data_IF_059065202078
#
_entry.id   IF_059065202078
#
_cell.length_a   1.000
_cell.length_b   1.000
_cell.length_c   1.000
_cell.angle_alpha   90.00
_cell.angle_beta   90.00
_cell.angle_gamma   90.00
#
_symmetry.space_group_name_H-M   'P 1'
#
loop_
_entity.id
_entity.type
_entity.pdbx_description
1 polymer ?
#
# COMPACT_ATOMS: atom_id res chain seq x y z
N UNK A 1 2.29 46.67 31.16
CA UNK A 1 1.31 46.29 31.20
C UNK A 1 0.24 46.71 29.92
N UNK A 2 -1.06 46.25 29.47
CA UNK A 2 -1.85 45.95 28.54
C UNK A 2 -1.74 45.54 27.54
N UNK A 3 -2.70 44.60 27.47
CA UNK A 3 -3.63 43.67 26.35
C UNK A 3 -4.10 43.87 25.35
N UNK A 4 -4.61 43.75 23.84
CA UNK A 4 -5.36 44.04 23.31
C UNK A 4 -5.51 42.23 22.37
N UNK A 5 -7.11 41.77 23.37
CA UNK A 5 -7.21 40.46 22.93
C UNK A 5 -8.13 40.74 21.93
N UNK A 6 -8.00 40.35 20.31
CA UNK A 6 -9.44 40.56 19.41
C UNK A 6 -9.94 39.03 19.62
N UNK A 7 -11.35 39.31 20.12
CA UNK A 7 -12.19 38.09 20.10
C UNK A 7 -13.07 38.57 18.62
N UNK A 8 -13.80 37.84 17.83
CA UNK A 8 -15.27 37.77 17.45
C UNK A 8 -15.11 36.53 16.67
N UNK A 9 -16.11 35.31 16.86
CA UNK A 9 -17.45 34.56 17.16
C UNK A 9 -18.17 35.03 15.65
N UNK A 10 -18.89 34.03 15.73
CA UNK A 10 -20.25 33.65 14.84
C UNK A 10 -19.98 33.36 13.19
N UNK A 11 -20.48 32.24 13.08
CA UNK A 11 -22.10 31.68 12.44
C UNK A 11 -21.76 30.61 11.50
N UNK A 12 -23.01 29.72 12.25
CA UNK A 12 -23.80 28.54 11.71
C UNK A 12 -24.90 28.73 10.49
N UNK A 13 -25.01 28.32 9.35
CA UNK A 13 -26.13 28.29 8.55
C UNK A 13 -26.04 26.93 7.93
N UNK A 14 -27.51 26.10 8.47
CA UNK A 14 -28.10 25.37 7.79
C UNK A 14 -29.43 26.13 7.51
N UNK A 15 -29.75 25.14 6.69
CA UNK A 15 -31.33 25.18 5.89
C UNK A 15 -31.42 25.37 4.45
N UNK A 16 -31.82 24.34 4.06
CA UNK A 16 -32.79 24.49 2.76
C UNK A 16 -33.08 22.83 1.90
N UNK A 17 -33.96 22.35 1.50
CA UNK A 17 -35.40 22.41 1.42
C UNK A 17 -36.57 21.28 1.28
N UNK A 18 -37.54 21.25 2.35
CA UNK A 18 -38.43 20.53 1.97
C UNK A 18 -38.83 20.42 0.65
N UNK A 19 -39.76 19.10 0.37
CA UNK A 19 -40.79 18.94 -0.87
C UNK A 19 -40.81 17.38 -0.77
N UNK A 20 -42.43 17.72 -0.39
CA UNK A 20 -43.26 15.90 -0.03
C UNK A 20 -43.66 15.45 -1.28
N UNK A 21 -44.17 14.32 -1.52
CA UNK A 21 -45.22 13.27 -1.39
C UNK A 21 -45.11 11.80 -1.10
N UNK A 22 -46.28 11.58 -0.90
CA UNK A 22 -46.56 10.44 -0.46
C UNK A 22 -46.35 9.04 -1.14
N UNK A 23 -46.47 7.72 -1.39
CA UNK A 23 -46.50 7.02 -0.71
C UNK A 23 -46.00 5.26 -0.35
N UNK A 24 -46.47 4.35 0.37
CA UNK A 24 -45.71 2.93 0.91
C UNK A 24 -45.56 1.84 0.33
N UNK A 25 -44.52 0.85 0.11
CA UNK A 25 -44.93 -0.51 0.30
C UNK A 25 -43.92 -1.32 1.11
N UNK A 26 -44.70 -1.97 2.01
CA UNK A 26 -43.45 -2.96 3.15
C UNK A 26 -42.94 -3.68 2.20
N UNK A 27 -41.71 -3.93 2.49
CA UNK A 27 -40.89 -5.30 2.82
C UNK A 27 -39.56 -4.92 3.55
N UNK A 28 -40.00 -5.87 4.84
CA UNK A 28 -39.23 -5.91 5.98
C UNK A 28 -37.84 -6.55 5.56
N UNK A 29 -36.70 -5.87 6.43
CA UNK A 29 -35.27 -6.39 6.43
C UNK A 29 -35.16 -6.19 7.67
N UNK A 30 -35.29 -6.83 8.97
CA UNK A 30 -34.35 -7.05 10.13
C UNK A 30 -32.73 -7.25 10.01
N UNK A 31 -32.25 -6.67 10.49
CA UNK A 31 -30.88 -7.04 11.38
C UNK A 31 -29.63 -7.82 10.51
N UNK A 32 -28.25 -6.93 10.41
CA UNK A 32 -27.48 -7.32 11.01
C UNK A 32 -26.39 -6.66 10.22
N UNK A 33 -25.73 -6.10 10.98
CA UNK A 33 -24.31 -5.01 10.39
C UNK A 33 -23.31 -6.17 10.31
N UNK A 34 -22.99 -6.92 9.76
CA UNK A 34 -21.48 -7.72 9.13
C UNK A 34 -20.86 -6.94 8.56
N UNK A 35 -19.42 -6.64 9.22
CA UNK A 35 -18.60 -5.67 8.63
C UNK A 35 -17.62 -7.01 7.26
N UNK A 36 -18.84 -6.60 5.86
CA UNK A 36 -17.82 -7.99 4.73
C UNK A 36 -16.76 -6.85 4.66
N UNK A 37 -15.82 -7.32 4.28
CA UNK A 37 -14.24 -7.32 3.44
C UNK A 37 -14.87 -6.27 1.92
N UNK A 38 -14.50 -5.27 2.23
CA UNK A 38 -14.06 -4.33 0.93
C UNK A 38 -13.10 -5.48 -0.37
N UNK A 39 -13.99 -6.41 -1.03
CA UNK A 39 -13.70 -6.99 -2.35
C UNK A 39 -12.88 -6.29 -3.07
N UNK A 40 -11.51 -5.67 -2.92
CA UNK A 40 -10.68 -5.52 -3.87
C UNK A 40 -10.84 -5.69 -5.46
N UNK A 41 -11.31 -5.58 -6.03
CA UNK A 41 -11.65 -5.85 -7.34
C UNK A 41 -9.68 -5.86 -7.78
N UNK A 42 -9.29 -7.14 -8.81
CA UNK A 42 -7.80 -6.73 -9.60
C UNK A 42 -7.91 -5.64 -10.68
N UNK A 43 -7.17 -4.39 -10.06
CA UNK A 43 -7.11 -3.56 -10.52
C UNK A 43 -6.01 -4.12 -11.69
N UNK A 44 -6.49 -4.04 -12.88
CA UNK A 44 -5.06 -4.15 -14.03
C UNK A 44 -4.29 -3.24 -14.30
N UNK A 45 -3.09 -4.44 -13.38
CA UNK A 45 -1.76 -2.98 -12.91
C UNK A 45 -1.52 -2.63 -14.95
N UNK A 46 -1.86 -1.77 -14.79
CA UNK A 46 -1.11 -1.14 -16.29
C UNK A 46 0.23 -1.27 -15.69
N UNK A 47 1.33 -1.88 -16.90
CA UNK A 47 2.69 -2.24 -16.14
C UNK A 47 3.10 -0.88 -16.44
N UNK A 48 3.54 -0.50 -15.26
CA UNK A 48 4.97 0.18 -14.76
C UNK A 48 5.67 0.26 -16.22
N UNK A 49 6.14 1.00 -16.64
CA UNK A 49 7.19 1.26 -17.77
C UNK A 49 8.56 0.99 -16.59
N UNK A 50 9.13 0.03 -16.98
CA UNK A 50 10.17 -1.13 -16.24
C UNK A 50 11.19 0.05 -16.66
N UNK A 51 12.07 1.06 -15.76
CA UNK A 51 12.86 1.32 -16.00
C UNK A 51 14.16 0.53 -16.51
N UNK A 52 15.28 0.56 -17.27
CA UNK A 52 16.47 -0.27 -17.37
C UNK A 52 17.05 -0.78 -16.57
N UNK A 53 17.40 -0.19 -15.14
CA UNK A 53 17.63 -0.73 -14.05
C UNK A 53 17.18 -1.59 -13.04
N UNK A 54 15.94 -1.88 -13.59
CA UNK A 54 15.59 -2.75 -12.54
C UNK A 54 15.11 -4.00 -13.35
N UNK A 55 14.87 -4.99 -12.77
CA UNK A 55 14.48 -6.32 -13.34
C UNK A 55 13.00 -6.07 -13.47
N UNK A 56 12.62 -7.32 -14.40
CA UNK A 56 11.02 -7.17 -14.98
C UNK A 56 10.65 -7.81 -13.73
N UNK A 57 9.21 -7.11 -13.98
CA UNK A 57 8.21 -7.46 -12.69
C UNK A 57 7.79 -9.14 -13.05
N UNK A 58 7.48 -9.97 -11.45
CA UNK A 58 7.86 -11.49 -11.73
C UNK A 58 6.20 -11.16 -12.12
N UNK A 59 5.58 -12.29 -12.66
CA UNK A 59 4.45 -13.16 -12.90
C UNK A 59 4.37 -14.65 -13.40
N UNK A 60 3.35 -14.98 -13.20
CA UNK A 60 3.36 -17.02 -13.75
C UNK A 60 2.36 -17.16 -12.46
N UNK A 61 2.08 -18.73 -12.53
CA UNK A 61 1.65 -19.19 -11.21
C UNK A 61 1.95 -19.80 -10.13
N UNK A 62 3.73 -19.86 -9.87
CA UNK A 62 4.15 -19.66 -8.78
C UNK A 62 4.69 -18.16 -7.89
N UNK A 63 3.82 -17.12 -8.24
CA UNK A 63 3.84 -16.00 -8.15
C UNK A 63 2.87 -15.23 -7.25
N UNK A 64 3.34 -15.31 -6.00
CA UNK A 64 2.48 -14.11 -4.90
C UNK A 64 2.64 -12.64 -4.80
N UNK A 65 1.07 -11.82 -5.57
CA UNK A 65 1.39 -10.66 -5.33
C UNK A 65 1.00 -9.76 -4.10
N UNK A 66 1.36 -8.70 -3.44
CA UNK A 66 0.50 -7.55 -2.53
C UNK A 66 0.98 -6.82 -2.78
N UNK A 67 -0.37 -5.39 -3.43
CA UNK A 67 -0.06 -3.90 -3.42
C UNK A 67 -0.22 -3.63 -2.10
N UNK A 68 0.39 -2.30 -1.48
CA UNK A 68 0.54 -1.75 -0.52
C UNK A 68 0.44 -0.41 -0.92
N UNK A 69 -0.56 0.45 -0.27
CA UNK A 69 -0.03 1.98 -0.26
C UNK A 69 1.33 2.27 0.84
N UNK A 70 2.38 2.26 0.61
CA UNK A 70 3.70 3.03 1.81
C UNK A 70 3.19 4.59 2.30
N UNK A 71 2.51 5.30 1.46
CA UNK A 71 1.98 7.34 1.55
C UNK A 71 3.28 7.75 0.54
N UNK A 72 2.93 9.11 1.27
CA UNK A 72 3.25 9.93 0.78
C UNK A 72 3.67 9.99 -1.64
N UNK A 73 2.23 9.53 -1.92
CA UNK A 73 2.05 9.00 -3.45
C UNK A 73 2.84 8.29 -3.45
N UNK A 74 3.69 7.14 -2.64
CA UNK A 74 4.25 6.29 -3.07
C UNK A 74 3.17 4.67 -2.98
N UNK A 75 3.65 3.75 -3.51
CA UNK A 75 3.33 2.25 -3.51
C UNK A 75 4.49 1.39 -3.15
N UNK A 76 4.17 -0.05 -2.88
CA UNK A 76 5.02 -1.08 -2.73
C UNK A 76 4.09 -2.50 -3.09
N UNK A 77 4.59 -3.12 -3.91
CA UNK A 77 4.28 -4.06 -4.78
C UNK A 77 4.90 -5.39 -3.94
N UNK A 78 4.78 -5.80 -3.23
CA UNK A 78 5.59 -6.99 -2.79
C UNK A 78 5.21 -8.52 -3.40
N UNK A 79 6.15 -9.12 -3.83
CA UNK A 79 6.34 -10.52 -4.67
C UNK A 79 6.96 -11.54 -3.45
N UNK A 80 6.16 -12.38 -3.76
CA UNK A 80 7.07 -13.88 -3.04
C UNK A 80 6.83 -14.58 -4.57
N UNK A 81 8.29 -14.99 -4.93
CA UNK A 81 8.46 -16.10 -5.96
C UNK A 81 9.32 -17.55 -5.72
N UNK A 82 9.41 -18.21 -6.35
CA UNK A 82 10.63 -19.51 -5.88
C UNK A 82 11.77 -19.25 -5.99
N UNK A 83 12.31 -18.09 -6.62
CA UNK A 83 13.38 -17.25 -6.32
C UNK A 83 13.53 -16.83 -5.09
N UNK A 84 12.50 -16.40 -4.05
CA UNK A 84 12.25 -15.37 -3.08
C UNK A 84 11.67 -13.84 -3.18
N UNK A 85 11.76 -13.56 -1.75
CA UNK A 85 10.63 -12.27 -1.76
C UNK A 85 11.43 -10.93 -2.91
N UNK A 86 10.35 -10.08 -3.62
CA UNK A 86 10.92 -9.22 -4.34
C UNK A 86 10.00 -7.99 -3.62
N UNK A 87 10.11 -6.44 -3.33
CA UNK A 87 9.23 -5.34 -3.72
C UNK A 87 10.14 -4.55 -5.03
N UNK A 88 8.64 -4.10 -5.45
CA UNK A 88 9.15 -2.89 -6.90
C UNK A 88 8.58 -1.69 -5.48
N UNK A 89 9.47 -0.75 -5.53
CA UNK A 89 8.90 0.76 -4.89
C UNK A 89 7.73 1.04 -6.02
N UNK A 90 6.79 2.02 -6.22
CA UNK A 90 6.48 2.49 -7.10
C UNK A 90 5.87 3.87 -6.93
N UNK A 91 6.04 4.62 -7.75
CA UNK A 91 5.11 6.44 -7.68
C UNK A 91 4.92 6.43 -9.04
N UNK A 92 4.19 7.89 -9.08
CA UNK A 92 3.47 8.35 -10.51
C UNK A 92 4.64 8.88 -10.91
N UNK A 93 5.06 9.02 -12.29
CA UNK A 93 5.72 9.93 -13.17
C UNK A 93 4.41 11.53 -13.49
N UNK A 94 5.16 12.70 -14.07
CA UNK A 94 4.72 13.63 -13.97
C UNK A 94 4.07 13.86 -14.60
N UNK A 95 3.43 12.57 -15.32
CA UNK A 95 2.42 12.28 -16.95
C UNK A 95 1.17 11.62 -15.96
N UNK A 96 1.16 10.68 -14.55
CA UNK A 96 0.32 10.14 -14.05
C UNK A 96 0.21 8.53 -14.29
N UNK A 97 1.75 8.44 -14.72
CA UNK A 97 1.95 6.85 -14.86
C UNK A 97 2.55 6.36 -13.85
N UNK A 98 2.63 5.17 -13.38
CA UNK A 98 2.98 4.31 -12.67
C UNK A 98 4.92 4.46 -12.64
N UNK A 99 5.74 4.30 -12.08
CA UNK A 99 7.07 4.63 -12.52
C UNK A 99 7.75 3.64 -11.03
N UNK A 100 8.57 2.57 -11.27
CA UNK A 100 9.24 2.29 -10.10
C UNK A 100 10.49 2.99 -9.96
N UNK A 101 10.79 3.51 -8.87
CA UNK A 101 11.72 4.18 -8.35
C UNK A 101 12.67 3.17 -7.29
N UNK A 102 12.53 2.24 -7.16
CA UNK A 102 13.39 0.99 -6.59
C UNK A 102 12.82 -0.12 -6.20
N UNK A 103 14.05 -1.38 -6.37
CA UNK A 103 13.73 -2.83 -6.51
C UNK A 103 14.68 -3.16 -4.98
N UNK A 104 13.98 -4.42 -4.40
CA UNK A 104 14.47 -4.95 -3.26
C UNK A 104 14.29 -6.46 -3.44
N UNK A 105 15.54 -7.14 -3.50
CA UNK A 105 15.66 -8.66 -3.38
C UNK A 105 16.36 -9.31 -2.10
N UNK A 106 16.72 -10.57 -2.33
CA UNK A 106 17.45 -10.96 -1.38
C UNK A 106 19.18 -10.58 -1.78
N UNK A 107 19.27 -9.83 -2.85
CA UNK A 107 20.78 -9.33 -3.16
C UNK A 107 21.05 -8.18 -2.45
N UNK A 108 19.77 -7.27 -2.97
CA UNK A 108 19.66 -5.72 -2.54
C UNK A 108 18.43 -5.74 -0.98
N UNK A 109 18.54 -5.82 0.55
CA UNK A 109 16.93 -5.91 0.73
C UNK A 109 16.83 -4.92 1.54
N UNK A 110 17.68 -3.97 1.50
CA UNK A 110 17.44 -2.50 1.47
C UNK A 110 17.59 -0.94 0.82
N UNK A 111 16.81 -0.34 1.02
CA UNK A 111 17.29 0.97 0.07
C UNK A 111 18.39 1.77 0.67
N UNK A 112 19.03 2.23 -0.16
CA UNK A 112 20.40 2.89 0.53
C UNK A 112 20.09 4.07 1.36
N UNK A 113 21.18 4.67 2.39
CA UNK A 113 20.05 5.42 3.45
C UNK A 113 19.97 6.47 3.07
N UNK A 114 20.43 7.39 1.95
CA UNK A 114 20.23 8.94 1.11
C UNK A 114 19.09 9.06 0.03
N UNK A 115 18.52 7.31 0.33
CA UNK A 115 16.92 7.29 0.17
C UNK A 115 15.85 8.08 0.19
N UNK A 116 15.78 9.37 1.21
CA UNK A 116 15.15 9.63 2.15
C UNK A 116 13.79 9.07 2.76
N UNK A 117 13.68 7.53 2.49
CA UNK A 117 12.52 6.68 3.22
C UNK A 117 13.52 5.47 3.90
N UNK A 118 13.23 5.14 4.56
CA UNK A 118 13.13 3.19 4.79
C UNK A 118 12.19 2.68 4.03
N UNK A 119 12.87 1.36 2.98
CA UNK A 119 12.43 0.51 2.76
C UNK A 119 13.72 -0.78 2.64
N UNK A 120 12.87 -1.80 3.76
CA UNK A 120 14.02 -3.12 3.25
C UNK A 120 13.28 -4.22 3.66
N UNK A 121 13.68 -5.40 2.94
CA UNK A 121 13.36 -6.76 3.44
C UNK A 121 13.93 -7.23 4.91
N UNK A 122 14.08 -7.66 5.54
CA UNK A 122 13.72 -8.53 7.09
C UNK A 122 13.76 -10.54 6.38
N UNK A 123 15.04 -10.53 6.92
CA UNK A 123 14.77 -11.83 7.05
C UNK A 123 14.76 -12.49 5.47
N UNK A 124 15.46 -12.02 4.28
CA UNK A 124 15.25 -12.10 2.93
C UNK A 124 15.16 -13.33 2.34
N UNK A 125 16.50 -14.05 3.14
CA UNK A 125 16.83 -15.73 2.56
C UNK A 125 15.93 -16.56 3.61
N UNK A 126 14.82 -16.32 4.61
CA UNK A 126 14.39 -17.26 5.67
C UNK A 126 12.86 -17.50 4.79
N UNK A 127 12.31 -18.29 5.14
CA UNK A 127 10.30 -18.78 4.91
C UNK A 127 9.61 -17.55 4.92
N UNK A 128 10.14 -17.15 6.20
CA UNK A 128 9.23 -15.57 6.62
C UNK A 128 9.41 -14.75 6.16
N UNK A 129 10.03 -13.92 4.93
CA UNK A 129 10.67 -12.75 4.91
C UNK A 129 9.69 -11.43 5.62
N UNK A 130 9.93 -10.33 5.81
CA UNK A 130 8.86 -9.33 6.29
C UNK A 130 9.37 -7.90 5.47
N UNK A 131 8.81 -7.36 4.82
CA UNK A 131 8.74 -5.67 4.05
C UNK A 131 8.94 -4.44 5.80
N UNK A 132 9.83 -3.98 6.07
CA UNK A 132 10.13 -2.87 6.92
C UNK A 132 10.13 -1.53 6.13
N UNK A 133 8.75 -0.45 6.08
CA UNK A 133 8.88 -0.15 5.59
C UNK A 133 8.58 2.06 6.29
N UNK A 134 9.56 3.16 6.09
CA UNK A 134 8.66 4.39 6.65
C UNK A 134 8.93 5.26 5.57
N UNK A 135 8.21 6.30 5.33
CA UNK A 135 8.01 7.28 4.35
C UNK A 135 7.97 8.35 4.62
N UNK A 136 7.24 8.68 5.89
CA UNK A 136 7.40 10.35 6.69
C UNK A 136 8.11 10.15 8.06
N UNK A 137 8.66 10.98 8.14
CA UNK A 137 9.25 11.69 8.91
C UNK A 137 8.70 12.50 10.08
N UNK A 138 8.84 12.39 11.29
CA UNK A 138 8.35 13.26 12.49
C UNK A 138 8.96 12.43 14.02
N UNK A 139 8.98 13.65 14.68
CA UNK A 139 8.78 12.84 16.13
C UNK A 139 7.92 11.72 16.57
N UNK A 140 8.14 10.22 16.63
CA UNK A 140 7.59 9.38 16.95
C UNK A 140 6.53 8.14 15.67
N UNK A 141 7.06 9.07 14.97
CA UNK A 141 7.03 8.02 13.29
C UNK A 141 7.89 6.30 13.57
N UNK A 142 7.00 5.97 13.62
CA UNK A 142 7.71 4.04 13.79
C UNK A 142 7.63 3.33 12.43
N UNK A 143 8.33 2.44 12.18
CA UNK A 143 8.41 1.69 10.57
C UNK A 143 7.16 0.90 10.94
N UNK A 144 6.70 0.51 9.72
CA UNK A 144 5.57 -0.45 9.44
C UNK A 144 6.07 -1.73 8.51
N UNK A 145 5.57 -3.02 9.64
CA UNK A 145 6.00 -3.88 9.22
C UNK A 145 4.53 -4.96 8.39
N UNK A 146 5.01 -5.34 7.14
CA UNK A 146 3.99 -6.47 6.39
C UNK A 146 4.88 -7.42 6.32
N UNK A 147 4.23 -8.39 6.33
CA UNK A 147 4.36 -10.39 6.28
C UNK A 147 4.24 -10.06 4.55
N UNK A 148 5.26 -11.01 4.35
CA UNK A 148 5.20 -11.45 2.63
C UNK A 148 4.68 -13.06 2.90
N UNK A 149 3.27 -13.27 2.32
CA UNK A 149 2.68 -14.34 2.05
C UNK A 149 3.04 -15.67 1.22
N UNK A 150 2.83 -16.62 2.12
CA UNK A 150 3.41 -18.45 1.09
C UNK A 150 2.92 -17.97 0.03
N UNK A 151 4.12 -18.96 -0.88
CA UNK A 151 3.89 -19.04 -2.32
C UNK A 151 2.17 -19.82 -2.31
N UNK A 152 1.97 -19.63 -3.70
CA UNK A 152 0.39 -20.63 -3.75
C UNK A 152 0.58 -22.01 -3.63
N UNK A 153 -0.32 -23.07 -3.44
CA UNK A 153 -0.28 -24.48 -3.14
C UNK A 153 0.76 -24.99 -4.73
N UNK A 154 1.43 -26.24 -4.32
CA UNK A 154 2.32 -26.41 -5.18
C UNK A 154 3.36 -25.76 -5.62
N UNK A 155 3.90 -24.40 -5.01
CA UNK A 155 4.57 -23.50 -5.17
C UNK A 155 5.70 -24.09 -4.47
N UNK A 156 7.42 -24.17 -4.46
CA UNK A 156 8.20 -24.46 -3.76
C UNK A 156 9.01 -23.31 -3.86
N UNK A 157 9.51 -22.50 -2.58
CA UNK A 157 10.67 -21.89 -3.05
C UNK A 157 12.77 -22.67 -3.34
N UNK A 158 13.26 -22.16 -4.34
CA UNK A 158 14.28 -22.79 -4.38
C UNK A 158 15.15 -22.31 -3.84
N UNK A 159 15.59 -22.53 -2.71
CA UNK A 159 16.54 -22.16 -1.60
C UNK A 159 17.85 -22.37 -2.46
N UNK A 160 18.72 -21.20 -3.02
CA UNK A 160 19.98 -21.29 -3.78
C UNK A 160 20.79 -21.44 -1.83
N UNK A 161 21.49 -22.43 -1.60
CA UNK A 161 22.39 -22.79 -0.88
C UNK A 161 23.64 -22.15 -1.39
N UNK A 162 24.12 -21.51 -0.38
CA UNK A 162 25.04 -20.78 -0.52
C UNK A 162 26.13 -21.52 -0.31
#
# INVERSE_FOLDING_TARGET
MSRRRNTLRITLASAAVAGVVLAPVSSAFAASHTPAAASAKPSVARAAKAHKDFPPVPSGKCVYKKSLSIGAGASADLYNTTGGPQVFLMTTDERGRPEVFGHLDRKHPSLPKNAGIIAKIVNAGSAQPKFVFQTQGGPGSHPETVLFRKLPKGCVAVHHVK
#
